data_IF_812766081704
#
_entry.id   IF_812766081704
#
_cell.length_a   1.000
_cell.length_b   1.000
_cell.length_c   1.000
_cell.angle_alpha   90.00
_cell.angle_beta   90.00
_cell.angle_gamma   90.00
#
_symmetry.space_group_name_H-M   'P 1'
#
loop_
_entity.id
_entity.type
_entity.pdbx_description
1 polymer ?
#
# COMPACT_ATOMS: atom_id res chain seq x y z
N UNK A 1 -4.05 -12.68 11.71
CA UNK A 1 -3.09 -13.44 11.51
C UNK A 1 -2.48 -13.85 13.11
N UNK A 2 -2.97 -13.56 13.96
CA UNK A 2 -2.03 -13.92 15.39
C UNK A 2 -1.89 -15.44 15.56
N UNK A 3 -2.93 -16.75 15.19
CA UNK A 3 -2.82 -17.68 15.11
C UNK A 3 -1.81 -18.18 14.45
N UNK A 4 -1.06 -17.94 13.55
CA UNK A 4 -0.41 -18.12 12.30
C UNK A 4 1.18 -17.71 12.83
N UNK A 5 1.55 -19.25 12.22
CA UNK A 5 3.16 -19.64 12.99
C UNK A 5 4.01 -18.23 12.47
N UNK A 6 4.74 -17.41 13.32
CA UNK A 6 5.48 -16.42 13.70
C UNK A 6 6.70 -16.73 11.81
N UNK A 7 7.11 -18.04 11.99
CA UNK A 7 8.04 -18.25 11.12
C UNK A 7 7.39 -18.62 9.43
N UNK A 8 6.50 -18.20 9.48
CA UNK A 8 6.08 -18.02 8.24
C UNK A 8 6.44 -16.56 7.20
N UNK A 9 6.79 -17.05 6.33
CA UNK A 9 7.03 -16.19 5.39
C UNK A 9 5.48 -15.56 4.72
N UNK A 10 5.61 -14.25 4.17
CA UNK A 10 4.44 -13.23 4.02
C UNK A 10 4.50 -13.61 2.49
N UNK A 11 4.87 -14.37 1.52
CA UNK A 11 4.88 -14.91 0.48
C UNK A 11 4.08 -16.29 0.53
N UNK A 12 3.92 -17.04 1.93
CA UNK A 12 3.67 -18.05 2.11
C UNK A 12 2.03 -17.91 2.49
N UNK A 13 1.46 -16.70 2.73
CA UNK A 13 0.24 -16.37 2.99
C UNK A 13 -1.02 -16.06 2.26
N UNK A 14 -1.76 -16.68 2.02
CA UNK A 14 -2.76 -15.81 1.25
C UNK A 14 -3.66 -14.49 2.22
N UNK A 15 -3.39 -13.43 1.38
CA UNK A 15 -3.56 -11.44 2.31
C UNK A 15 -4.44 -11.41 1.18
N UNK A 16 -5.97 -10.61 1.55
CA UNK A 16 -6.80 -10.00 0.46
C UNK A 16 -6.36 -8.45 0.65
N UNK A 17 -6.27 -8.12 -0.44
CA UNK A 17 -5.80 -6.87 -0.90
C UNK A 17 -7.17 -5.98 -1.24
N UNK A 18 -6.63 -4.79 -1.16
CA UNK A 18 -7.40 -3.89 -2.15
C UNK A 18 -6.52 -3.24 -3.01
N UNK A 19 -7.25 -2.80 -4.75
CA UNK A 19 -6.88 -1.75 -5.56
C UNK A 19 -7.90 -0.36 -5.51
N UNK A 20 -6.57 0.11 -5.30
CA UNK A 20 -6.88 1.80 -4.69
C UNK A 20 -7.79 2.04 -3.28
N UNK A 21 -7.06 1.81 -2.58
CA UNK A 21 -7.85 1.24 -1.10
C UNK A 21 -8.71 2.93 -0.92
N UNK A 22 -7.65 3.96 -1.26
CA UNK A 22 -8.99 4.69 -0.44
C UNK A 22 -9.91 5.54 -0.88
N UNK A 23 -9.83 5.18 -2.73
CA UNK A 23 -10.71 5.21 -3.37
C UNK A 23 -12.18 5.44 -3.07
N UNK A 24 -12.60 6.03 -3.02
CA UNK A 24 -14.26 6.21 -2.58
C UNK A 24 -14.92 7.14 -3.03
N UNK A 25 -14.39 8.38 -3.82
CA UNK A 25 -15.17 9.30 -4.38
C UNK A 25 -14.73 9.10 -5.86
N UNK A 26 -15.58 8.78 -6.94
CA UNK A 26 -15.69 8.52 -8.69
C UNK A 26 -15.40 9.89 -9.06
N UNK A 27 -15.45 10.87 -8.88
CA UNK A 27 -15.34 11.79 -9.54
C UNK A 27 -16.34 12.45 -10.91
N UNK A 28 -15.97 12.75 -11.92
CA UNK A 28 -16.91 13.45 -13.20
C UNK A 28 -16.96 11.47 -13.79
N UNK A 29 -18.40 11.49 -14.10
CA UNK A 29 -18.71 10.16 -14.87
C UNK A 29 -18.57 8.76 -13.28
N UNK A 30 -17.88 9.15 -12.39
CA UNK A 30 -18.04 7.84 -11.74
C UNK A 30 -16.45 7.15 -11.73
N UNK A 31 -16.19 7.27 -12.42
CA UNK A 31 -15.15 6.30 -12.97
C UNK A 31 -13.66 6.04 -11.92
N UNK A 32 -13.25 7.19 -11.15
CA UNK A 32 -12.56 7.24 -10.02
C UNK A 32 -12.58 5.87 -8.84
N UNK A 33 -14.09 5.57 -8.48
CA UNK A 33 -14.17 4.82 -7.67
C UNK A 33 -14.54 3.18 -7.29
N UNK A 34 -12.99 3.00 -6.28
CA UNK A 34 -12.64 1.46 -6.66
C UNK A 34 -13.36 1.14 -4.92
N UNK A 35 -13.37 1.57 -4.10
CA UNK A 35 -14.05 1.30 -2.88
C UNK A 35 -15.13 1.83 -2.58
N UNK A 36 -16.32 1.00 -1.53
CA UNK A 36 -16.90 1.15 -0.69
C UNK A 36 -17.04 1.18 0.62
N UNK A 37 -15.85 1.02 1.45
CA UNK A 37 -15.47 0.20 2.50
C UNK A 37 -14.60 1.57 2.95
N UNK A 38 -14.13 2.26 4.03
CA UNK A 38 -12.96 3.39 4.42
C UNK A 38 -12.28 2.54 4.83
N UNK A 39 -10.83 2.50 5.06
CA UNK A 39 -9.64 1.76 5.20
C UNK A 39 -9.80 1.25 6.83
N UNK A 40 -10.42 1.60 7.67
CA UNK A 40 -10.75 0.99 9.09
C UNK A 40 -11.63 -0.16 8.90
N UNK A 41 -12.73 -0.10 8.29
CA UNK A 41 -13.71 -0.97 7.58
C UNK A 41 -13.16 -2.19 7.11
N UNK A 42 -12.49 -1.80 5.78
CA UNK A 42 -11.14 -2.45 4.99
C UNK A 42 -10.79 -3.61 6.10
N UNK A 43 -9.94 -3.18 6.84
CA UNK A 43 -9.23 -3.77 8.34
C UNK A 43 -9.98 -4.56 8.88
N UNK A 44 -11.10 -3.88 9.30
CA UNK A 44 -11.57 -4.96 10.40
C UNK A 44 -12.42 -6.28 9.69
N UNK A 45 -12.76 -6.21 8.05
CA UNK A 45 -12.42 -7.10 7.50
C UNK A 45 -11.56 -7.63 7.02
N UNK A 46 -10.29 -7.95 7.41
CA UNK A 46 -9.65 -8.81 6.95
C UNK A 46 -8.80 -8.66 5.91
N UNK A 47 -8.85 -7.21 5.59
CA UNK A 47 -7.76 -6.56 4.34
C UNK A 47 -6.36 -6.32 4.97
N UNK A 48 -5.35 -6.74 4.51
CA UNK A 48 -4.15 -7.03 4.68
C UNK A 48 -2.51 -6.20 3.68
N UNK A 49 -3.40 -6.17 2.67
CA UNK A 49 -2.78 -5.50 1.13
C UNK A 49 -3.70 -4.05 0.85
N UNK A 50 -2.91 -2.61 1.08
CA UNK A 50 -3.18 -1.96 0.82
C UNK A 50 -2.54 -1.15 -0.50
N UNK A 51 -3.22 -0.77 -1.43
CA UNK A 51 -2.55 0.11 -2.67
C UNK A 51 -2.77 1.50 -2.48
N UNK A 52 -2.37 2.22 -2.07
CA UNK A 52 -2.04 3.31 -1.68
C UNK A 52 -1.41 4.33 -2.76
N UNK A 53 -1.66 5.61 -3.23
CA UNK A 53 -1.68 5.96 -4.91
C UNK A 53 -1.81 7.82 -4.36
N UNK A 54 -0.43 7.69 -4.19
CA UNK A 54 -0.07 9.39 -3.62
C UNK A 54 0.36 10.43 -4.51
N UNK A 55 -0.25 11.26 -4.91
CA UNK A 55 0.39 12.72 -5.78
C UNK A 55 1.17 13.61 -4.42
N UNK A 56 2.10 14.08 -4.46
CA UNK A 56 2.81 15.30 -4.16
C UNK A 56 2.45 16.59 -4.70
N UNK A 57 1.39 17.13 -3.31
CA UNK A 57 1.21 18.48 -3.47
C UNK A 57 1.37 19.09 -2.15
N UNK A 58 1.94 20.53 -2.08
CA UNK A 58 2.62 21.60 -1.19
C UNK A 58 2.95 20.68 0.00
N UNK A 59 4.40 19.90 -0.37
CA UNK A 59 5.29 19.96 0.13
C UNK A 59 4.72 18.53 1.00
N UNK A 60 3.55 17.36 0.97
CA UNK A 60 3.05 16.34 1.50
C UNK A 60 2.18 15.72 0.31
N UNK A 61 2.09 14.58 0.84
CA UNK A 61 0.89 13.32 -0.15
C UNK A 61 -0.60 13.71 0.48
N UNK A 62 -1.03 13.91 -0.82
CA UNK A 62 -2.82 13.86 -1.10
C UNK A 62 -2.82 12.68 -1.80
N UNK A 63 -4.02 11.26 -1.39
CA UNK A 63 -4.42 10.49 -2.30
C UNK A 63 -4.93 10.65 -3.32
N UNK A 64 -4.57 10.20 -4.26
CA UNK A 64 -5.68 10.07 -5.66
C UNK A 64 -5.54 8.86 -6.63
N UNK A 65 -6.45 8.98 -7.19
CA UNK A 65 -6.76 7.87 -8.53
C UNK A 65 -7.49 8.88 -9.21
N UNK A 66 -5.73 9.02 -10.89
CA UNK A 66 -5.71 9.51 -11.26
C UNK A 66 -5.43 11.41 -11.01
N UNK A 67 -6.20 12.30 -12.05
CA UNK A 67 -6.31 13.18 -11.48
C UNK A 67 -7.51 13.50 -9.92
N UNK A 68 -7.84 12.89 -9.77
CA UNK A 68 -9.23 12.88 -8.72
C UNK A 68 -8.72 12.81 -7.36
N UNK A 69 -9.21 14.11 -6.63
CA UNK A 69 -8.41 14.05 -5.03
C UNK A 69 -9.52 13.10 -4.33
N UNK A 70 -8.95 11.78 -3.16
CA UNK A 70 -10.16 11.39 -2.76
C UNK A 70 -10.41 11.59 -1.61
N UNK A 71 -10.19 12.85 -1.34
CA UNK A 71 -10.51 13.85 -0.04
C UNK A 71 -9.69 13.31 1.15
N UNK A 72 -8.42 12.93 1.24
CA UNK A 72 -7.67 11.75 2.12
C UNK A 72 -6.30 12.23 2.05
N UNK A 73 -5.43 12.52 2.73
CA UNK A 73 -4.23 12.53 2.76
C UNK A 73 -3.41 11.39 3.23
N UNK A 74 -2.26 10.99 2.95
CA UNK A 74 -1.05 9.89 3.48
C UNK A 74 -1.06 9.63 4.97
N UNK A 75 -0.89 10.99 5.52
CA UNK A 75 -1.02 11.03 6.96
C UNK A 75 -2.21 10.77 7.86
N UNK A 76 -3.47 10.47 7.45
CA UNK A 76 -4.87 10.09 7.66
C UNK A 76 -4.62 8.60 7.49
N UNK A 77 -4.22 8.05 6.28
CA UNK A 77 -3.68 6.56 6.02
C UNK A 77 -3.21 6.01 6.82
N UNK A 78 -2.19 6.57 7.47
CA UNK A 78 -0.77 6.26 8.18
C UNK A 78 -1.35 6.17 9.65
N UNK A 79 -1.91 6.69 9.70
CA UNK A 79 -2.72 7.33 11.43
C UNK A 79 -3.82 5.97 11.28
N UNK A 80 -4.55 5.82 10.44
CA UNK A 80 -5.58 4.27 10.59
C UNK A 80 -4.50 3.16 10.70
N UNK A 81 -3.85 3.44 9.81
CA UNK A 81 -3.08 1.96 10.00
C UNK A 81 -2.12 1.62 11.16
N UNK A 82 -1.70 3.05 11.98
CA UNK A 82 -1.01 2.82 13.08
C UNK A 82 -1.70 2.59 14.07
N UNK A 83 -3.46 3.01 14.62
CA UNK A 83 -4.47 2.75 15.01
C UNK A 83 -4.36 1.51 14.97
N UNK A 84 -5.20 0.81 13.96
CA UNK A 84 -4.84 -0.77 13.87
C UNK A 84 -4.21 -1.68 13.98
N UNK A 85 -3.22 -1.57 13.85
CA UNK A 85 -1.96 -2.48 14.09
C UNK A 85 -1.58 -2.20 15.99
N UNK A 86 -1.32 -1.02 16.93
CA UNK A 86 -1.69 -0.69 18.35
C UNK A 86 -2.93 -1.75 18.12
N UNK A 87 -4.17 -1.70 18.31
CA UNK A 87 -5.12 -2.64 18.54
C UNK A 87 -4.97 -4.20 18.31
N UNK A 88 -3.98 -4.35 17.44
CA UNK A 88 -3.98 -5.64 16.46
C UNK A 88 -2.87 -5.97 16.84
N UNK A 89 -2.01 -6.19 17.68
CA UNK A 89 -0.30 -6.01 17.12
C UNK A 89 0.41 -7.73 17.07
N UNK A 90 -0.87 -8.92 16.74
CA UNK A 90 -0.82 -9.55 15.69
C UNK A 90 -0.73 -9.74 14.90
N UNK A 91 -0.75 -8.55 13.96
CA UNK A 91 -1.32 -7.92 12.33
C UNK A 91 -0.11 -7.61 11.97
N UNK A 92 -0.18 -7.91 10.63
CA UNK A 92 0.86 -6.52 9.96
C UNK A 92 0.10 -6.25 8.62
N UNK A 93 0.37 -5.29 8.30
CA UNK A 93 -0.01 -4.37 6.57
C UNK A 93 1.40 -4.38 5.74
N UNK A 94 0.81 -5.26 4.39
CA UNK A 94 1.55 -4.46 3.55
C UNK A 94 0.93 -3.41 2.89
N UNK A 95 1.32 -1.99 2.43
CA UNK A 95 1.26 -0.92 1.99
C UNK A 95 2.10 -0.78 0.67
N UNK A 96 1.54 -1.48 -0.64
CA UNK A 96 2.01 -0.65 -1.76
C UNK A 96 2.17 1.08 -1.71
N UNK A 97 2.77 1.66 -1.75
CA UNK A 97 3.38 3.42 -2.31
C UNK A 97 3.76 3.27 -3.64
N UNK A 98 3.02 3.92 -4.31
CA UNK A 98 3.28 5.05 -6.00
C UNK A 98 2.61 6.34 -5.69
N UNK A 99 3.89 6.90 -6.93
CA UNK A 99 3.58 8.30 -7.47
C UNK A 99 1.96 8.15 -8.45
N UNK A 100 1.24 9.15 -8.09
CA UNK A 100 0.32 9.09 -8.89
C UNK A 100 -0.01 10.52 -9.36
N UNK A 101 -0.78 10.75 -10.78
CA UNK A 101 -0.86 11.66 -11.32
C UNK A 101 0.43 12.80 -11.09
N UNK A 102 1.50 12.74 -10.60
CA UNK A 102 2.68 14.07 -10.97
C UNK A 102 3.73 14.09 -11.54
N UNK A 103 4.22 14.85 -12.24
CA UNK A 103 5.31 15.12 -12.91
C UNK A 103 6.72 15.26 -11.40
N UNK A 104 6.14 15.31 -10.01
CA UNK A 104 6.96 15.71 -9.63
C UNK A 104 8.48 14.41 -9.85
N UNK A 105 9.93 14.95 -9.77
CA UNK A 105 10.60 14.18 -9.50
C UNK A 105 10.94 12.93 -8.35
N UNK A 106 11.38 11.59 -8.63
CA UNK A 106 11.26 10.75 -7.90
C UNK A 106 12.25 11.04 -6.78
N UNK A 107 13.26 12.01 -6.77
CA UNK A 107 13.61 12.08 -5.33
C UNK A 107 13.02 13.34 -4.36
N UNK A 108 12.11 14.39 -5.38
CA UNK A 108 11.48 15.14 -4.05
C UNK A 108 10.33 13.84 -3.85
N UNK A 109 9.72 13.16 -4.26
CA UNK A 109 8.33 11.76 -3.78
C UNK A 109 9.17 11.24 -2.60
N UNK A 110 10.37 10.63 -2.64
CA UNK A 110 11.36 10.21 -2.06
C UNK A 110 11.42 11.00 -0.93
N UNK A 111 12.17 12.43 -1.06
CA UNK A 111 12.61 13.48 -0.20
C UNK A 111 11.00 13.40 0.96
N UNK A 112 10.14 13.80 0.67
CA UNK A 112 8.50 14.15 1.27
C UNK A 112 8.43 12.55 2.02
N UNK A 113 9.02 11.35 1.07
CA UNK A 113 8.61 10.08 1.97
C UNK A 113 8.92 10.14 3.73
N UNK A 114 10.40 10.24 3.38
CA UNK A 114 11.37 10.06 4.28
C UNK A 114 11.23 11.35 5.34
N UNK A 115 11.34 12.78 4.76
CA UNK A 115 11.77 13.55 5.37
C UNK A 115 10.57 13.57 6.66
N UNK A 116 9.12 14.12 5.74
CA UNK A 116 8.33 14.35 6.38
C UNK A 116 6.99 12.90 7.24
N UNK A 117 7.14 11.80 6.49
CA UNK A 117 6.30 10.83 7.09
C UNK A 117 6.93 10.05 8.18
N UNK A 118 8.40 9.97 7.81
CA UNK A 118 9.10 8.69 8.68
C UNK A 118 10.07 9.28 9.75
N UNK A 119 10.20 10.99 9.38
CA UNK A 119 10.90 11.59 10.52
C UNK A 119 10.49 12.02 11.29
N UNK A 120 9.73 13.26 10.22
CA UNK A 120 8.73 13.90 10.82
C UNK A 120 7.61 14.04 11.82
N UNK A 121 7.17 13.22 11.50
CA UNK A 121 5.63 12.61 11.55
C UNK A 121 6.11 11.21 12.19
N UNK A 122 7.33 10.59 12.71
CA UNK A 122 7.83 9.84 13.49
C UNK A 122 7.15 8.38 13.14
N UNK A 123 6.57 8.47 11.70
CA UNK A 123 6.23 6.86 11.40
C UNK A 123 6.87 5.69 11.26
N UNK A 124 8.87 6.36 10.54
CA UNK A 124 10.23 5.23 10.93
C UNK A 124 9.81 4.05 11.37
N UNK A 125 9.36 4.01 13.01
CA UNK A 125 9.34 2.53 13.36
C UNK A 125 8.35 1.98 12.83
N UNK A 126 6.92 2.09 12.73
CA UNK A 126 6.03 1.59 11.78
C UNK A 126 6.60 0.93 10.52
N UNK A 127 7.55 0.90 9.53
CA UNK A 127 7.42 0.56 8.96
C UNK A 127 8.65 -0.30 8.46
N UNK A 128 8.62 -1.71 8.06
CA UNK A 128 9.72 -2.35 7.51
C UNK A 128 10.26 -2.11 6.30
N UNK A 129 10.87 -1.70 6.04
CA UNK A 129 11.61 -1.62 4.80
C UNK A 129 12.89 -2.47 4.32
N UNK A 130 12.97 -3.55 4.92
CA UNK A 130 14.28 -4.48 4.39
C UNK A 130 14.19 -4.69 3.13
N UNK A 131 15.59 -4.59 1.83
CA UNK A 131 15.08 -4.83 0.98
C UNK A 131 15.34 -6.35 1.09
N UNK A 132 15.30 -6.62 -0.60
CA UNK A 132 16.48 -7.77 -0.99
C UNK A 132 16.00 -9.54 -0.52
N UNK A 133 14.68 -9.51 1.17
CA UNK A 133 13.64 -10.78 0.90
C UNK A 133 12.56 -10.39 1.51
N UNK A 134 11.60 -11.40 1.69
CA UNK A 134 10.41 -11.47 2.01
C UNK A 134 10.90 -11.59 3.66
N UNK A 135 9.75 -10.76 4.54
CA UNK A 135 10.20 -11.18 6.04
C UNK A 135 9.33 -12.42 6.38
N UNK A 136 9.64 -12.68 7.44
CA UNK A 136 8.46 -14.15 8.38
C UNK A 136 7.80 -13.20 8.64
N UNK A 137 6.43 -13.64 9.05
CA UNK A 137 4.93 -13.06 10.16
C UNK A 137 5.76 -12.62 10.79
N UNK A 138 6.82 -13.06 11.83
CA UNK A 138 7.43 -12.79 13.27
C UNK A 138 8.02 -11.35 13.53
N UNK A 139 8.99 -11.27 12.13
CA UNK A 139 9.67 -9.78 12.09
C UNK A 139 8.56 -8.42 11.68
N UNK A 140 7.62 -8.84 11.35
CA UNK A 140 6.49 -7.25 10.59
C UNK A 140 5.65 -7.40 11.41
N UNK A 141 5.10 -8.28 12.60
CA UNK A 141 3.76 -8.31 13.29
C UNK A 141 4.03 -6.63 14.23
N UNK A 142 2.60 -6.20 14.05
CA UNK A 142 2.81 -4.49 14.49
C UNK A 142 3.22 -3.92 13.51
N UNK A 143 4.04 -4.40 12.39
CA UNK A 143 4.72 -2.92 11.31
C UNK A 143 3.61 -3.31 10.07
N UNK A 144 4.11 -1.94 9.10
CA UNK A 144 3.89 -1.87 7.60
C UNK A 144 4.92 -2.53 7.26
N UNK A 145 4.87 -3.29 6.42
CA UNK A 145 5.68 -3.95 5.15
C UNK A 145 5.59 -3.10 3.77
N UNK A 146 6.63 -2.36 3.44
CA UNK A 146 6.50 -1.42 2.38
C UNK A 146 6.59 -1.54 1.33
N UNK A 147 5.84 -2.12 0.06
CA UNK A 147 5.84 -2.37 -1.04
C UNK A 147 6.25 -1.23 -2.13
N UNK A 148 7.59 -0.73 -2.05
CA UNK A 148 8.02 0.31 -3.12
C UNK A 148 7.18 0.48 -4.72
N UNK A 149 6.47 0.85 -5.24
CA UNK A 149 6.07 1.60 -6.39
C UNK A 149 6.90 2.53 -7.15
N UNK A 150 7.95 3.59 -6.12
CA UNK A 150 8.40 4.73 -6.33
C UNK A 150 9.88 4.74 -6.22
N UNK A 151 10.95 5.19 -6.96
CA UNK A 151 12.40 5.05 -6.35
C UNK A 151 12.61 6.04 -5.15
N UNK A 152 13.71 4.97 -4.20
CA UNK A 152 14.40 5.73 -3.55
C UNK A 152 13.46 5.60 -1.67
N UNK A 153 11.90 5.07 -2.03
CA UNK A 153 11.03 5.41 -0.58
C UNK A 153 11.55 3.55 0.15
N UNK A 154 12.49 2.78 -0.25
CA UNK A 154 12.95 1.61 0.65
C UNK A 154 11.70 0.36 0.85
N UNK A 155 12.46 -0.98 1.16
CA UNK A 155 11.45 -1.84 0.98
C UNK A 155 11.24 -2.56 0.24
N UNK A 156 10.42 -3.66 0.17
CA UNK A 156 10.00 -4.24 -1.04
C UNK A 156 9.96 -3.97 -2.88
N UNK A 157 10.66 -3.59 -3.13
CA UNK A 157 10.85 -3.46 -4.63
C UNK A 157 9.67 -4.39 -5.68
N UNK A 158 8.72 -3.67 -6.15
CA UNK A 158 7.64 -4.29 -6.67
C UNK A 158 8.17 -4.70 -8.10
N UNK A 159 8.98 -3.87 -8.70
CA UNK A 159 9.64 -4.17 -10.20
C UNK A 159 10.23 -5.89 -9.45
N UNK A 160 11.17 -6.13 -8.58
CA UNK A 160 12.07 -6.81 -8.75
C UNK A 160 11.08 -8.77 -8.40
N UNK A 161 11.48 -8.58 -10.26
CA UNK A 161 10.94 -10.41 -10.49
C UNK A 161 11.53 -11.75 -9.69
N UNK A 162 13.16 -11.55 -9.19
CA UNK A 162 13.44 -12.47 -8.36
C UNK A 162 12.48 -12.64 -6.70
N UNK A 163 11.62 -11.80 -6.75
CA UNK A 163 11.22 -11.54 -5.12
C UNK A 163 9.63 -11.68 -5.50
N UNK A 164 9.01 -11.00 -6.49
CA UNK A 164 8.00 -10.31 -6.70
C UNK A 164 7.42 -10.93 -8.20
N UNK A 165 6.35 -12.06 -8.33
CA UNK A 165 5.62 -12.17 -9.13
C UNK A 165 3.83 -11.67 -9.44
N UNK A 166 3.92 -10.59 -10.72
CA UNK A 166 2.36 -9.85 -10.56
C UNK A 166 2.07 -9.68 -11.51
N UNK A 167 0.83 -10.16 -11.87
CA UNK A 167 -0.16 -10.01 -12.67
C UNK A 167 -0.95 -8.31 -12.34
N UNK A 168 -0.74 -7.56 -13.40
CA UNK A 168 -1.15 -5.99 -13.25
C UNK A 168 -1.74 -5.58 -14.43
N UNK A 169 -2.62 -6.72 -15.34
CA UNK A 169 -2.95 -6.08 -16.74
C UNK A 169 -3.70 -5.55 -16.71
N UNK A 170 -4.57 -4.42 -16.10
CA UNK A 170 -5.74 -3.60 -15.50
C UNK A 170 -6.37 -3.15 -17.09
N UNK A 171 -5.78 -2.96 -18.24
CA UNK A 171 -6.32 -2.42 -19.33
C UNK A 171 -6.99 -3.63 -20.30
N UNK A 172 -7.28 -5.30 -20.08
CA UNK A 172 -7.61 -6.14 -20.88
C UNK A 172 -8.97 -6.29 -20.93
N UNK A 173 -9.69 -6.76 -21.84
CA UNK A 173 -10.77 -7.07 -21.72
C UNK A 173 -11.24 -8.22 -20.66
N UNK A 174 -12.40 -8.16 -19.76
CA UNK A 174 -13.29 -9.13 -18.59
C UNK A 174 -12.64 -10.45 -19.00
N UNK A 175 -12.83 -11.28 -20.43
CA UNK A 175 -12.56 -12.67 -20.51
C UNK A 175 -10.93 -12.86 -20.06
N UNK A 176 -10.11 -11.87 -21.07
CA UNK A 176 -8.95 -12.19 -20.97
C UNK A 176 -7.87 -11.77 -19.59
N UNK A 177 -8.80 -11.00 -18.89
CA UNK A 177 -8.74 -10.77 -17.64
C UNK A 177 -8.63 -11.66 -16.78
N UNK A 178 -9.89 -12.23 -16.64
CA UNK A 178 -9.72 -13.75 -15.93
C UNK A 178 -8.83 -14.35 -16.55
N UNK A 179 -8.65 -14.84 -17.65
CA UNK A 179 -7.91 -15.85 -17.99
C UNK A 179 -6.35 -15.59 -17.51
N UNK A 180 -5.98 -14.24 -17.12
CA UNK A 180 -4.59 -14.20 -16.98
C UNK A 180 -4.75 -13.80 -15.38
N UNK A 181 -5.45 -13.83 -14.59
CA UNK A 181 -6.07 -13.85 -13.21
C UNK A 181 -5.72 -15.55 -12.84
N UNK A 182 -6.47 -16.72 -13.29
CA UNK A 182 -6.19 -17.99 -13.19
C UNK A 182 -4.93 -18.46 -13.85
N UNK A 183 -3.99 -18.20 -14.63
CA UNK A 183 -3.03 -18.39 -14.74
C UNK A 183 -1.61 -18.22 -13.65
N UNK A 184 -1.95 -17.35 -13.16
CA UNK A 184 -0.71 -16.66 -12.20
C UNK A 184 -1.30 -17.68 -10.66
#
# INVERSE_FOLDING_TARGET
MTALPSARTLDDLTMPGTHNTCALIGGPFDTAKCQSLTLPEQLARGVRYLDIRCRPFDGAFTIHHGAIYQRRNFHDVLTDCRAFLTANPGETILMSVQKEHSDAPAAEFARIFHDVYLRDHEFERWFHRAPGRIPTLGEVRGRIVLVAKAPGIGGLDRYDGNLLSVQDEWTLPTARKWDAFQHH
#
